data_IF_877205209291
#
_entry.id   IF_877205209291
#
_cell.length_a   1.000
_cell.length_b   1.000
_cell.length_c   1.000
_cell.angle_alpha   90.00
_cell.angle_beta   90.00
_cell.angle_gamma   90.00
#
_symmetry.space_group_name_H-M   'P 1'
#
loop_
_entity.id
_entity.type
_entity.pdbx_description
1 polymer ?
#
# COMPACT_ATOMS: atom_id res chain seq x y z
N UNK A 1 28.23 -11.94 -27.06
CA UNK A 1 27.06 -12.50 -28.22
C UNK A 1 27.33 -11.84 -28.98
N UNK A 2 27.37 -11.67 -30.35
CA UNK A 2 27.25 -11.31 -31.63
C UNK A 2 26.02 -11.88 -32.23
N UNK A 3 25.10 -11.41 -33.32
CA UNK A 3 24.54 -11.08 -34.38
C UNK A 3 24.87 -10.48 -35.68
N UNK A 4 24.73 -11.10 -36.78
CA UNK A 4 25.03 -10.05 -37.95
C UNK A 4 24.09 -9.26 -38.25
N UNK A 5 22.60 -9.53 -37.41
CA UNK A 5 21.55 -8.61 -37.41
C UNK A 5 20.89 -7.73 -36.67
N UNK A 6 19.77 -8.85 -35.82
CA UNK A 6 19.65 -8.23 -34.81
C UNK A 6 19.72 -9.20 -33.61
N UNK A 7 20.20 -8.64 -32.14
CA UNK A 7 20.57 -9.48 -30.59
C UNK A 7 19.46 -8.82 -30.11
N UNK A 8 18.64 -9.32 -29.51
CA UNK A 8 18.06 -9.50 -28.55
C UNK A 8 17.99 -9.98 -27.92
N UNK A 9 17.81 -9.62 -26.10
CA UNK A 9 17.36 -9.85 -24.68
C UNK A 9 16.42 -9.43 -24.09
N UNK A 10 15.45 -10.60 -24.03
CA UNK A 10 14.04 -9.95 -23.45
C UNK A 10 13.82 -11.19 -22.13
N UNK A 11 11.86 -10.67 -21.60
CA UNK A 11 11.54 -11.52 -21.17
C UNK A 11 11.64 -12.56 -21.08
N UNK A 12 10.77 -13.58 -20.51
CA UNK A 12 9.87 -14.60 -20.50
C UNK A 12 8.57 -14.32 -19.72
N UNK A 13 7.37 -14.94 -20.77
CA UNK A 13 5.87 -13.66 -19.68
C UNK A 13 5.66 -14.93 -19.26
N UNK A 14 5.24 -14.97 -17.98
CA UNK A 14 4.80 -15.15 -16.45
C UNK A 14 3.18 -14.89 -16.34
N UNK A 15 2.44 -16.01 -16.68
CA UNK A 15 1.09 -15.39 -15.79
C UNK A 15 0.38 -15.97 -14.76
N UNK A 16 -0.17 -15.88 -13.65
CA UNK A 16 -0.84 -16.11 -12.53
C UNK A 16 -2.01 -15.89 -12.12
N UNK A 17 -2.74 -16.95 -11.72
CA UNK A 17 -4.10 -16.85 -11.16
C UNK A 17 -3.95 -16.76 -9.98
N UNK A 18 -4.42 -16.27 -8.52
CA UNK A 18 -4.53 -16.93 -7.47
C UNK A 18 -5.99 -16.38 -7.08
N UNK A 19 -6.67 -17.46 -6.02
CA UNK A 19 -8.00 -16.75 -5.12
C UNK A 19 -7.71 -17.50 -4.23
N UNK A 20 -8.08 -16.64 -3.03
CA UNK A 20 -7.94 -16.38 -1.49
C UNK A 20 -9.27 -16.62 -1.29
N UNK A 21 -9.55 -17.48 -0.15
CA UNK A 21 -11.06 -17.67 0.20
C UNK A 21 -11.15 -17.98 1.75
N UNK A 22 -11.77 -16.82 2.20
CA UNK A 22 -12.11 -17.12 3.91
C UNK A 22 -13.32 -17.09 4.25
N UNK A 23 -13.66 -17.64 5.07
CA UNK A 23 -14.93 -17.65 5.95
C UNK A 23 -14.96 -18.00 6.98
N UNK A 24 -15.36 -17.37 7.58
CA UNK A 24 -16.10 -17.35 9.44
C UNK A 24 -17.24 -17.46 9.83
N UNK A 25 -17.92 -18.18 10.36
CA UNK A 25 -18.70 -18.17 10.96
C UNK A 25 -19.11 -18.49 12.17
N UNK A 26 -19.59 -17.82 13.21
CA UNK A 26 -20.04 -17.69 14.70
C UNK A 26 -21.42 -17.69 14.62
N UNK A 27 -21.68 -18.67 16.00
CA UNK A 27 -23.53 -18.58 16.33
C UNK A 27 -23.29 -18.97 17.71
N UNK A 28 -24.75 -18.67 18.53
CA UNK A 28 -24.31 -18.71 19.88
C UNK A 28 -24.04 -17.75 20.63
N UNK A 29 -23.69 -17.41 21.63
CA UNK A 29 -23.24 -16.53 22.77
C UNK A 29 -22.12 -15.94 22.20
N UNK A 30 -21.83 -15.13 22.11
CA UNK A 30 -21.04 -13.59 21.38
C UNK A 30 -21.11 -12.44 22.05
N UNK A 31 -19.54 -12.25 22.45
CA UNK A 31 -19.05 -11.05 23.33
C UNK A 31 -19.25 -9.57 22.23
N UNK A 32 -20.03 -8.64 23.16
CA UNK A 32 -20.55 -7.32 22.54
C UNK A 32 -19.55 -6.38 22.50
N UNK A 33 -17.85 -6.21 22.62
CA UNK A 33 -17.06 -5.79 23.07
C UNK A 33 -17.10 -4.72 24.20
N UNK A 34 -18.18 -4.91 24.93
CA UNK A 34 -18.30 -4.01 26.20
C UNK A 34 -18.91 -5.29 27.28
N UNK A 35 -19.83 -4.63 28.31
CA UNK A 35 -20.65 -4.96 29.21
C UNK A 35 -21.98 -5.96 28.51
N UNK A 36 -21.83 -6.75 28.30
CA UNK A 36 -23.25 -7.64 27.42
C UNK A 36 -22.55 -8.85 26.41
N UNK A 37 -23.89 -9.17 26.22
CA UNK A 37 -23.97 -10.56 25.24
C UNK A 37 -24.88 -10.55 24.24
N UNK A 38 -24.32 -10.83 23.29
CA UNK A 38 -25.42 -11.38 21.68
C UNK A 38 -25.70 -12.87 21.74
N UNK A 39 -26.84 -13.63 21.57
CA UNK A 39 -26.86 -14.66 21.11
C UNK A 39 -27.64 -14.60 19.68
N UNK A 40 -26.70 -15.12 18.87
CA UNK A 40 -27.48 -14.65 17.24
C UNK A 40 -26.34 -15.41 16.27
N UNK A 41 -26.37 -15.16 15.21
CA UNK A 41 -25.13 -15.79 14.40
C UNK A 41 -24.50 -14.15 13.11
N UNK A 42 -23.35 -14.86 13.16
CA UNK A 42 -22.23 -14.02 12.61
C UNK A 42 -21.38 -14.26 11.61
N UNK A 43 -21.65 -13.97 10.43
CA UNK A 43 -20.57 -14.24 9.11
C UNK A 43 -19.72 -13.42 8.49
N UNK A 44 -18.69 -13.85 8.30
CA UNK A 44 -17.52 -13.03 7.63
C UNK A 44 -17.10 -13.63 6.27
N UNK A 45 -17.26 -13.23 5.50
CA UNK A 45 -16.70 -13.70 4.20
C UNK A 45 -15.57 -12.62 3.61
N UNK A 46 -14.04 -13.20 3.36
CA UNK A 46 -13.06 -12.54 2.61
C UNK A 46 -13.07 -13.18 1.23
N UNK A 47 -12.32 -12.94 0.06
CA UNK A 47 -12.74 -13.48 -1.08
C UNK A 47 -11.09 -12.58 -1.94
N UNK A 48 -10.28 -12.64 -2.39
CA UNK A 48 -8.92 -11.55 -2.77
C UNK A 48 -8.63 -12.47 -4.03
N UNK A 49 -8.89 -11.84 -5.62
CA UNK A 49 -9.06 -12.62 -6.54
C UNK A 49 -7.48 -11.72 -7.40
N UNK A 50 -6.54 -12.40 -7.44
CA UNK A 50 -5.48 -11.69 -7.95
C UNK A 50 -4.96 -12.40 -9.38
N UNK A 51 -4.73 -11.45 -10.41
CA UNK A 51 -4.37 -11.76 -11.57
C UNK A 51 -3.09 -11.07 -11.96
N UNK A 52 -1.85 -11.83 -12.56
CA UNK A 52 -0.61 -10.73 -13.09
C UNK A 52 -0.04 -11.01 -13.81
N UNK A 53 0.11 -10.80 -14.87
CA UNK A 53 1.42 -10.71 -15.82
C UNK A 53 2.29 -10.47 -15.96
N UNK A 54 3.16 -10.99 -15.61
CA UNK A 54 4.51 -10.47 -15.01
C UNK A 54 6.01 -11.00 -16.05
N UNK A 55 6.72 -9.70 -17.23
CA UNK A 55 7.46 -10.29 -17.68
C UNK A 55 8.90 -10.60 -16.84
N UNK A 56 9.36 -12.08 -16.57
CA UNK A 56 10.76 -12.33 -16.24
C UNK A 56 12.09 -12.07 -16.83
N UNK A 57 12.40 -10.64 -16.95
CA UNK A 57 14.21 -10.61 -17.23
C UNK A 57 15.20 -11.55 -17.24
N UNK A 58 15.76 -11.99 -18.71
CA UNK A 58 17.08 -12.13 -18.61
C UNK A 58 18.11 -11.62 -18.08
N UNK A 59 19.24 -12.42 -17.11
CA UNK A 59 20.55 -12.15 -16.66
C UNK A 59 21.48 -12.60 -17.65
N UNK A 60 21.83 -11.69 -18.28
CA UNK A 60 23.43 -11.87 -19.15
C UNK A 60 24.61 -11.43 -18.63
N UNK A 61 25.62 -11.98 -17.89
CA UNK A 61 26.85 -11.46 -17.43
C UNK A 61 28.01 -12.58 -17.10
N UNK A 62 29.34 -12.04 -16.78
CA UNK A 62 30.43 -12.47 -16.54
C UNK A 62 30.78 -11.79 -15.06
N UNK A 63 30.83 -13.04 -14.13
CA UNK A 63 31.76 -12.31 -12.74
C UNK A 63 33.54 -11.76 -12.62
N UNK A 64 33.89 -12.30 -13.89
CA UNK A 64 35.03 -11.87 -13.34
C UNK A 64 35.84 -11.10 -14.80
N UNK A 65 35.04 -11.16 -15.75
CA UNK A 65 35.31 -10.79 -17.01
C UNK A 65 34.19 -9.34 -17.77
N UNK A 66 34.93 -9.40 -19.32
CA UNK A 66 33.66 -8.47 -19.67
C UNK A 66 32.54 -8.59 -20.52
N UNK A 67 31.72 -8.30 -20.86
CA UNK A 67 30.37 -7.97 -21.56
C UNK A 67 30.80 -7.66 -22.89
N UNK A 68 30.62 -7.95 -24.34
CA UNK A 68 30.48 -7.61 -25.45
C UNK A 68 29.25 -7.98 -26.05
N UNK A 69 28.52 -7.04 -26.15
CA UNK A 69 27.11 -7.55 -27.64
C UNK A 69 27.16 -7.02 -28.97
N UNK A 70 27.11 -7.42 -29.67
CA UNK A 70 27.43 -7.06 -31.41
C UNK A 70 26.35 -7.24 -32.15
N UNK A 71 25.87 -6.22 -32.90
CA UNK A 71 24.23 -6.56 -33.47
C UNK A 71 24.74 -6.19 -34.60
N UNK A 72 24.65 -6.34 -35.95
CA UNK A 72 24.91 -5.72 -37.26
C UNK A 72 24.06 -4.72 -37.79
N UNK A 73 22.61 -4.51 -36.89
CA UNK A 73 21.99 -3.50 -37.12
C UNK A 73 21.11 -3.19 -35.63
N UNK A 74 20.17 -4.08 -35.20
CA UNK A 74 19.72 -3.24 -33.52
C UNK A 74 19.99 -4.59 -33.06
N UNK A 75 20.28 -3.84 -31.21
CA UNK A 75 20.75 -4.35 -30.04
C UNK A 75 19.73 -3.64 -29.41
N UNK A 76 19.12 -4.66 -28.96
CA UNK A 76 17.62 -4.65 -28.02
C UNK A 76 17.51 -5.25 -26.78
N UNK A 77 17.74 -4.49 -25.46
CA UNK A 77 17.63 -5.14 -24.25
C UNK A 77 16.41 -4.55 -23.44
N UNK A 78 15.55 -5.84 -22.97
CA UNK A 78 13.68 -5.44 -22.88
C UNK A 78 13.89 -6.24 -21.31
N UNK A 79 13.25 -5.36 -19.85
CA UNK A 79 13.71 -5.97 -19.02
C UNK A 79 14.64 -6.09 -18.60
N UNK A 80 15.81 -6.63 -18.50
CA UNK A 80 16.34 -7.62 -18.72
C UNK A 80 17.99 -6.84 -18.28
N UNK A 81 18.60 -7.61 -17.66
CA UNK A 81 19.76 -7.37 -16.51
C UNK A 81 21.49 -8.00 -17.56
N UNK A 82 21.79 -7.19 -17.15
CA UNK A 82 23.34 -7.63 -17.98
C UNK A 82 24.57 -7.17 -16.96
N UNK A 83 25.70 -7.88 -16.42
CA UNK A 83 26.19 -7.34 -15.65
C UNK A 83 27.79 -8.19 -15.76
N UNK A 84 28.54 -7.19 -15.65
CA UNK A 84 30.33 -7.86 -16.36
C UNK A 84 30.88 -7.18 -15.28
N UNK A 85 32.05 -8.16 -14.82
CA UNK A 85 32.83 -7.56 -13.48
C UNK A 85 34.05 -6.83 -14.12
N UNK A 86 34.03 -6.51 -15.67
CA UNK A 86 35.44 -5.94 -15.80
C UNK A 86 34.63 -4.85 -16.63
N UNK A 87 34.78 -4.62 -17.98
CA UNK A 87 34.15 -3.89 -19.07
C UNK A 87 32.79 -3.94 -19.55
N UNK A 88 31.99 -3.45 -19.93
CA UNK A 88 30.45 -4.01 -20.63
C UNK A 88 30.53 -2.96 -21.88
N UNK A 89 30.85 -3.69 -23.23
CA UNK A 89 30.75 -3.17 -24.35
C UNK A 89 29.15 -3.62 -25.44
N UNK A 90 28.27 -2.32 -25.86
CA UNK A 90 27.66 -2.80 -26.76
C UNK A 90 27.82 -1.92 -27.88
N UNK A 91 27.38 -2.86 -29.34
CA UNK A 91 27.56 -2.28 -30.12
C UNK A 91 26.26 -2.83 -31.42
N UNK A 92 25.97 -1.75 -32.07
CA UNK A 92 24.76 -1.67 -33.52
C UNK A 92 24.71 -0.73 -34.19
N UNK A 93 23.83 -0.40 -34.89
CA UNK A 93 23.92 0.37 -36.03
C UNK A 93 22.62 1.48 -34.74
N UNK A 94 21.54 0.77 -34.09
CA UNK A 94 20.65 1.11 -33.37
C UNK A 94 21.03 0.48 -31.97
N UNK A 95 20.62 0.96 -30.46
CA UNK A 95 20.94 0.09 -29.32
C UNK A 95 19.21 0.56 -28.39
N UNK A 96 18.62 -0.19 -27.79
CA UNK A 96 17.21 0.26 -27.62
C UNK A 96 17.18 -0.47 -26.28
N UNK A 97 17.08 0.50 -25.32
CA UNK A 97 17.39 -0.40 -23.78
C UNK A 97 16.08 0.17 -23.57
N UNK A 98 14.76 -1.27 -23.07
CA UNK A 98 13.34 -0.98 -22.53
C UNK A 98 12.85 -0.92 -21.46
N UNK A 99 11.86 -0.96 -20.70
CA UNK A 99 11.11 -1.48 -19.78
C UNK A 99 10.18 -2.50 -20.50
N UNK A 100 9.90 -3.59 -19.53
CA UNK A 100 8.95 -4.82 -19.51
C UNK A 100 7.98 -4.27 -18.83
N UNK A 101 6.73 -4.59 -18.96
CA UNK A 101 5.19 -3.39 -18.65
C UNK A 101 5.05 -5.13 -17.58
N UNK A 102 4.68 -4.59 -16.50
CA UNK A 102 3.89 -6.16 -15.64
C UNK A 102 2.82 -5.19 -14.78
N UNK A 103 1.63 -6.38 -15.14
CA UNK A 103 0.25 -6.01 -14.55
C UNK A 103 0.08 -6.74 -13.12
N UNK A 104 -0.70 -6.15 -12.41
CA UNK A 104 -1.09 -6.91 -11.31
C UNK A 104 -2.86 -6.43 -11.27
N UNK A 105 -3.64 -6.94 -10.98
CA UNK A 105 -5.05 -6.63 -10.50
C UNK A 105 -5.43 -7.31 -9.29
N UNK A 106 -5.81 -6.94 -8.32
CA UNK A 106 -6.26 -7.44 -6.90
C UNK A 106 -7.80 -6.62 -6.63
N UNK A 107 -8.78 -8.09 -6.72
CA UNK A 107 -9.87 -8.07 -6.18
C UNK A 107 -10.51 -8.15 -4.84
N UNK A 108 -10.68 -7.50 -3.84
CA UNK A 108 -10.65 -7.86 -2.49
C UNK A 108 -12.17 -7.60 -2.18
N UNK A 109 -13.14 -8.44 -1.66
CA UNK A 109 -14.74 -8.66 -1.53
C UNK A 109 -14.84 -8.90 0.10
N UNK A 110 -14.81 -8.23 0.67
CA UNK A 110 -15.06 -8.45 2.14
C UNK A 110 -17.07 -8.22 2.42
N UNK A 111 -17.41 -9.51 2.64
CA UNK A 111 -19.09 -9.38 3.41
C UNK A 111 -19.18 -10.03 4.85
N UNK A 112 -19.80 -8.87 5.86
CA UNK A 112 -20.00 -9.40 7.11
C UNK A 112 -21.82 -9.08 6.92
N UNK A 113 -22.19 -10.11 8.05
CA UNK A 113 -23.73 -9.86 8.22
C UNK A 113 -23.65 -10.66 9.91
N UNK A 114 -24.32 -9.90 10.16
CA UNK A 114 -24.96 -10.50 11.61
C UNK A 114 -26.19 -10.30 12.08
N UNK A 115 -26.94 -11.09 13.29
CA UNK A 115 -28.11 -11.11 13.22
C UNK A 115 -28.21 -11.49 15.13
N UNK A 116 -28.87 -11.35 15.84
CA UNK A 116 -29.08 -11.79 16.95
C UNK A 116 -29.84 -11.01 17.80
N UNK A 117 -30.16 -11.33 18.87
CA UNK A 117 -30.14 -10.91 20.46
C UNK A 117 -29.42 -10.17 21.71
N UNK A 118 -29.03 -9.15 21.80
CA UNK A 118 -28.07 -8.47 22.79
C UNK A 118 -28.73 -7.96 23.94
N UNK A 119 -28.25 -8.47 24.76
CA UNK A 119 -28.17 -7.89 25.98
C UNK A 119 -27.21 -7.23 26.69
N UNK A 120 -27.44 -6.00 26.53
CA UNK A 120 -26.08 -4.66 26.86
C UNK A 120 -26.32 -4.09 28.28
N UNK A 121 -25.43 -2.91 28.67
CA UNK A 121 -25.40 -2.12 30.37
C UNK A 121 -25.81 -1.04 28.85
N UNK A 122 -26.92 -0.36 29.33
CA UNK A 122 -26.51 1.25 28.43
C UNK A 122 -26.44 2.19 29.93
N UNK A 123 -24.97 2.47 29.91
CA UNK A 123 -24.90 3.57 30.58
C UNK A 123 -24.62 5.05 29.95
N UNK A 124 -25.32 6.39 30.13
CA UNK A 124 -24.98 7.56 29.61
C UNK A 124 -23.51 8.03 29.89
N UNK A 125 -22.43 7.63 28.65
CA UNK A 125 -21.42 8.15 29.11
C UNK A 125 -21.48 9.74 29.43
N UNK A 126 -21.10 9.99 30.14
CA UNK A 126 -21.65 11.14 31.27
C UNK A 126 -19.97 11.99 30.61
N UNK A 127 -19.69 12.98 29.94
CA UNK A 127 -18.72 13.16 29.05
C UNK A 127 -17.29 13.14 30.02
N UNK A 128 -16.22 12.48 29.21
CA UNK A 128 -15.00 12.56 29.25
C UNK A 128 -14.93 10.14 29.34
N UNK A 129 -14.48 9.56 28.80
CA UNK A 129 -13.32 8.75 29.61
C UNK A 129 -13.93 7.18 28.91
N UNK A 130 -13.52 6.45 27.79
CA UNK A 130 -13.66 5.03 27.44
C UNK A 130 -11.99 5.16 27.36
N UNK A 131 -10.86 5.83 27.41
CA UNK A 131 -9.72 5.15 26.90
C UNK A 131 -8.30 5.47 28.38
N UNK A 132 -9.38 5.07 29.15
CA UNK A 132 -8.43 5.24 30.65
C UNK A 132 -8.06 3.88 31.26
N UNK A 133 -9.09 2.93 31.17
CA UNK A 133 -9.12 1.54 32.37
C UNK A 133 -8.25 0.60 31.46
N UNK A 134 -8.43 0.31 30.05
CA UNK A 134 -7.30 -0.42 29.51
C UNK A 134 -6.17 -0.73 29.98
N UNK A 135 -5.49 0.89 30.16
CA UNK A 135 -3.69 0.99 30.47
C UNK A 135 -3.36 0.44 32.11
N UNK A 136 -4.75 0.41 32.66
CA UNK A 136 -4.45 0.36 34.27
C UNK A 136 -4.72 -0.83 35.03
N UNK A 137 -5.61 -1.84 34.17
CA UNK A 137 -5.46 -3.76 34.35
C UNK A 137 -3.67 -4.17 33.85
N UNK A 138 -3.53 -3.61 32.24
CA UNK A 138 -2.32 -3.83 32.16
C UNK A 138 -1.21 -3.37 33.08
N UNK A 139 -1.12 -2.65 33.70
CA UNK A 139 -0.07 -1.74 35.12
C UNK A 139 -0.21 -2.52 36.12
N UNK A 140 -0.97 -3.23 36.31
CA UNK A 140 -0.97 -4.53 37.73
C UNK A 140 -0.51 -5.65 37.44
N UNK A 141 -0.01 -6.29 36.30
CA UNK A 141 0.83 -7.41 35.77
C UNK A 141 2.32 -6.95 35.76
N UNK A 142 3.28 -5.80 36.17
CA UNK A 142 4.34 -5.67 35.80
C UNK A 142 4.57 -5.54 36.89
N UNK A 143 6.20 -5.60 37.60
CA UNK A 143 6.50 -5.88 38.84
C UNK A 143 8.15 -5.18 38.66
N UNK A 144 8.50 -4.25 38.23
CA UNK A 144 9.69 -3.40 38.08
C UNK A 144 9.36 -1.93 38.11
N UNK A 145 10.10 -1.76 38.90
CA UNK A 145 9.88 -0.14 39.62
C UNK A 145 10.31 1.19 38.78
N UNK A 146 11.07 0.54 37.76
CA UNK A 146 11.68 1.79 36.63
C UNK A 146 10.81 2.43 35.67
N UNK A 147 9.83 1.33 35.04
CA UNK A 147 8.69 1.54 33.94
C UNK A 147 7.56 2.43 35.21
N UNK A 148 7.55 2.58 36.21
CA UNK A 148 6.57 3.49 37.11
C UNK A 148 7.57 4.65 37.20
N UNK A 149 8.60 4.97 37.03
CA UNK A 149 9.12 6.17 36.94
C UNK A 149 9.11 7.63 35.77
N UNK A 150 8.86 6.68 34.65
CA UNK A 150 8.78 7.18 33.37
C UNK A 150 7.53 7.21 32.61
N UNK A 151 6.67 6.39 33.76
CA UNK A 151 4.55 7.01 33.61
C UNK A 151 4.25 8.10 33.80
N UNK A 152 5.46 8.18 35.19
CA UNK A 152 5.08 9.71 36.11
C UNK A 152 5.17 10.77 35.43
N UNK A 153 6.00 10.87 33.96
CA UNK A 153 6.45 11.86 33.31
C UNK A 153 5.61 12.05 32.36
N UNK A 154 4.89 11.43 31.68
CA UNK A 154 4.05 11.41 30.64
C UNK A 154 2.53 12.08 31.22
N UNK A 155 1.96 11.68 32.39
CA UNK A 155 0.49 12.76 33.23
C UNK A 155 0.90 13.82 32.84
N UNK A 156 2.35 14.71 33.04
CA UNK A 156 2.49 15.52 33.17
C UNK A 156 2.49 16.69 32.42
N UNK A 157 2.54 16.31 31.34
CA UNK A 157 1.91 17.04 29.62
C UNK A 157 1.20 17.13 29.05
N UNK A 158 -0.09 16.69 29.56
CA UNK A 158 -1.98 17.06 28.77
C UNK A 158 -2.06 17.75 29.74
N UNK A 159 -1.44 18.41 30.85
CA UNK A 159 -2.18 19.26 32.37
C UNK A 159 -2.49 20.94 31.99
N UNK A 160 -2.45 21.24 30.73
CA UNK A 160 -2.85 23.10 30.34
C UNK A 160 -3.68 23.27 30.45
N UNK A 161 -4.94 22.33 29.51
CA UNK A 161 -6.34 22.68 29.66
C UNK A 161 -7.06 22.02 30.47
N UNK A 162 -6.63 20.54 31.14
CA UNK A 162 -7.62 20.39 32.75
C UNK A 162 -8.35 21.46 33.71
N UNK A 163 -7.20 22.29 34.01
CA UNK A 163 -6.92 22.84 35.22
C UNK A 163 -7.79 24.24 34.99
N UNK A 164 -7.81 24.55 33.66
CA UNK A 164 -9.28 25.65 33.37
C UNK A 164 -10.82 25.50 33.54
N UNK A 165 -10.69 24.21 32.68
CA UNK A 165 -11.92 23.04 32.93
C UNK A 165 -12.36 22.67 34.48
N UNK A 166 -11.69 22.59 35.63
CA UNK A 166 -11.73 22.28 36.81
C UNK A 166 -12.12 23.55 37.54
N UNK A 167 -11.77 24.79 37.17
CA UNK A 167 -11.88 25.98 37.69
C UNK A 167 -13.09 26.38 36.98
N UNK A 168 -13.43 26.26 35.83
CA UNK A 168 -15.03 26.57 35.65
C UNK A 168 -16.22 25.47 35.93
N UNK A 169 -15.86 24.27 36.66
CA UNK A 169 -17.17 23.35 37.22
C UNK A 169 -16.77 23.95 38.63
N UNK A 170 -15.77 24.51 39.22
CA UNK A 170 -15.90 24.66 40.61
C UNK A 170 -16.61 26.44 40.23
N UNK A 171 -16.55 26.96 39.58
CA UNK A 171 -17.08 28.27 39.16
C UNK A 171 -18.58 28.30 39.11
N UNK A 172 -19.24 27.14 38.64
CA UNK A 172 -20.87 26.90 38.52
C UNK A 172 -21.01 26.30 39.89
N UNK A 173 -21.01 26.67 41.16
CA UNK A 173 -21.68 26.18 42.38
C UNK A 173 -23.06 26.58 42.10
N UNK A 174 -23.80 25.28 42.19
CA UNK A 174 -24.90 25.07 42.03
C UNK A 174 -25.75 23.84 42.10
N UNK A 175 -26.53 23.31 43.01
CA UNK A 175 -27.06 22.37 43.49
C UNK A 175 -28.57 21.79 42.55
N UNK A 176 -27.82 21.10 41.39
CA UNK A 176 -28.40 20.81 40.13
C UNK A 176 -27.51 18.67 40.93
N UNK A 177 -28.70 18.26 41.25
CA UNK A 177 -28.90 16.70 41.32
C UNK A 177 -29.44 16.46 40.24
N UNK A 178 -28.94 17.03 39.25
CA UNK A 178 -29.42 16.32 37.32
C UNK A 178 -27.96 15.40 37.00
N UNK A 179 -26.87 15.57 37.85
CA UNK A 179 -26.36 14.10 37.54
C UNK A 179 -26.54 12.72 37.56
N UNK A 180 -27.88 12.52 37.10
CA UNK A 180 -29.00 11.37 37.17
C UNK A 180 -27.92 10.28 36.52
N UNK A 181 -26.88 9.52 36.63
CA UNK A 181 -26.46 8.28 36.36
C UNK A 181 -27.34 7.20 36.45
N UNK A 182 -28.32 7.44 35.12
CA UNK A 182 -29.29 6.18 34.85
C UNK A 182 -28.03 4.79 34.26
N UNK A 183 -28.15 3.78 35.34
CA UNK A 183 -27.51 2.31 34.71
C UNK A 183 -28.87 2.20 34.06
N UNK A 184 -28.96 1.66 33.00
CA UNK A 184 -29.89 0.27 32.42
C UNK A 184 -28.75 -0.75 31.29
N UNK A 185 -30.33 -2.00 31.30
CA UNK A 185 -29.86 -2.97 30.75
C UNK A 185 -30.96 -2.56 29.43
N UNK A 186 -30.29 -3.04 28.14
CA UNK A 186 -30.54 -2.96 27.09
C UNK A 186 -31.10 -3.99 26.19
N UNK A 187 -32.20 -4.77 25.95
CA UNK A 187 -32.76 -5.70 25.33
C UNK A 187 -33.18 -4.93 23.98
N UNK A 188 -31.97 -5.83 22.44
CA UNK A 188 -32.43 -5.40 21.27
C UNK A 188 -32.14 -6.57 20.47
N UNK A 189 -33.28 -6.62 19.73
CA UNK A 189 -32.72 -7.59 18.58
C UNK A 189 -32.74 -6.70 17.13
N UNK A 190 -31.55 -7.31 16.20
CA UNK A 190 -31.14 -6.58 14.77
C UNK A 190 -30.36 -7.48 14.10
N UNK A 191 -30.50 -6.89 12.71
CA UNK A 191 -29.74 -7.41 11.51
C UNK A 191 -28.93 -6.41 10.83
N UNK A 192 -27.95 -6.80 10.30
CA UNK A 192 -26.85 -5.93 9.72
C UNK A 192 -26.12 -6.79 8.20
N UNK A 193 -25.69 -5.79 7.79
CA UNK A 193 -25.30 -6.68 6.75
C UNK A 193 -24.20 -5.38 6.14
N UNK A 194 -23.16 -6.00 5.79
CA UNK A 194 -22.32 -4.96 5.13
C UNK A 194 -21.16 -5.51 4.02
N UNK A 195 -21.05 -4.95 2.94
CA UNK A 195 -20.23 -5.83 1.76
C UNK A 195 -19.52 -4.65 1.36
N UNK A 196 -18.34 -4.89 1.55
CA UNK A 196 -16.97 -4.05 -0.04
C UNK A 196 -16.63 -4.71 -1.14
N UNK A 197 -15.88 -4.22 -1.83
CA UNK A 197 -14.75 -4.67 -2.72
C UNK A 197 -14.11 -3.57 -3.43
N UNK A 198 -12.66 -3.90 -3.15
CA UNK A 198 -11.57 -3.09 -3.63
C UNK A 198 -11.31 -3.66 -4.80
N UNK A 199 -10.96 -2.66 -5.99
CA UNK A 199 -10.15 -2.98 -6.77
C UNK A 199 -8.59 -2.39 -7.08
N UNK A 200 -7.45 -3.11 -7.19
CA UNK A 200 -6.79 -2.23 -7.60
C UNK A 200 -6.45 -3.24 -8.73
N UNK A 201 -5.60 -2.06 -9.42
CA UNK A 201 -4.78 -2.18 -10.82
C UNK A 201 -3.72 -1.51 -11.11
N UNK A 202 -2.55 -2.27 -10.94
CA UNK A 202 -1.31 -1.46 -10.82
C UNK A 202 -0.41 -2.37 -12.90
N UNK A 203 -0.03 -1.67 -13.03
CA UNK A 203 1.24 -1.56 -13.90
C UNK A 203 2.45 -1.14 -14.09
N UNK A 204 3.74 -1.98 -13.42
CA UNK A 204 4.42 -1.40 -13.36
C UNK A 204 6.02 -1.80 -14.65
N UNK A 205 6.40 -1.16 -14.29
CA UNK A 205 7.79 -1.28 -15.93
C UNK A 205 9.08 -1.33 -15.05
N UNK A 206 9.48 -2.78 -15.56
CA UNK A 206 10.57 -3.13 -14.90
C UNK A 206 11.48 -2.63 -16.00
N UNK A 207 12.66 -1.85 -15.89
CA UNK A 207 13.69 -1.47 -16.43
C UNK A 207 14.36 -2.64 -16.46
N UNK A 208 15.83 -2.68 -17.48
CA UNK A 208 16.49 -2.74 -18.19
C UNK A 208 17.71 -2.99 -16.91
N UNK A 209 18.72 -3.01 -16.39
CA UNK A 209 20.01 -2.43 -15.93
C UNK A 209 20.96 -3.43 -16.57
N UNK A 210 21.93 -2.51 -16.44
CA UNK A 210 23.55 -2.51 -17.08
C UNK A 210 24.09 -2.22 -16.13
N UNK A 211 25.07 -3.29 -15.40
CA UNK A 211 25.79 -2.92 -14.60
C UNK A 211 27.50 -3.30 -14.61
N UNK A 212 28.68 -2.67 -14.62
CA UNK A 212 30.07 -3.29 -15.20
C UNK A 212 31.00 -2.69 -14.12
N UNK A 213 31.90 -3.18 -13.55
CA UNK A 213 33.10 -2.95 -13.03
C UNK A 213 33.88 -2.25 -12.78
N UNK A 214 34.18 -1.93 -14.35
CA UNK A 214 35.45 -0.77 -15.00
C UNK A 214 34.20 -0.06 -15.77
N UNK A 215 34.42 0.26 -17.40
CA UNK A 215 33.91 1.04 -18.13
C UNK A 215 32.50 0.47 -18.88
N UNK A 216 31.52 1.00 -19.09
CA UNK A 216 30.46 0.62 -19.76
C UNK A 216 30.58 1.64 -21.07
N UNK A 217 30.24 1.07 -22.37
CA UNK A 217 30.18 1.66 -23.99
C UNK A 217 29.00 1.01 -24.40
N UNK A 218 28.42 2.02 -24.93
CA UNK A 218 27.30 2.13 -26.07
C UNK A 218 27.54 2.52 -27.19
N UNK A 219 27.80 1.87 -28.31
CA UNK A 219 28.08 2.60 -29.81
C UNK A 219 27.07 2.23 -30.79
N UNK A 220 26.33 3.19 -31.39
CA UNK A 220 25.50 3.04 -32.22
C UNK A 220 25.68 4.07 -33.59
N UNK A 221 26.19 2.84 -34.24
CA UNK A 221 27.19 3.16 -35.59
C UNK A 221 26.33 3.11 -37.00
N UNK A 222 25.16 3.73 -36.92
CA UNK A 222 24.43 4.28 -38.11
C UNK A 222 24.67 5.19 -38.78
N UNK A 223 24.14 4.89 -40.24
CA UNK A 223 24.62 6.89 -41.15
C UNK A 223 23.86 7.47 -40.24
N UNK A 224 24.39 8.81 -39.93
CA UNK A 224 23.15 9.42 -39.54
C UNK A 224 22.08 10.29 -39.97
N UNK A 225 22.04 9.73 -41.17
CA UNK A 225 20.44 10.37 -41.99
C UNK A 225 19.40 9.32 -41.67
N UNK A 226 19.81 7.82 -41.04
CA UNK A 226 18.46 6.88 -41.30
C UNK A 226 18.31 6.09 -39.83
N UNK A 227 19.97 6.37 -39.53
CA UNK A 227 19.86 5.66 -37.70
C UNK A 227 20.94 6.04 -37.37
N UNK A 228 21.37 5.33 -36.03
CA UNK A 228 22.58 5.86 -35.53
C UNK A 228 21.87 6.12 -34.02
N UNK A 229 20.82 5.48 -33.36
CA UNK A 229 20.30 6.52 -32.09
C UNK A 229 21.03 5.07 -31.09
N UNK A 230 20.90 5.94 -29.85
CA UNK A 230 21.04 5.24 -28.08
C UNK A 230 19.35 5.49 -27.81
N UNK A 231 18.69 4.62 -27.54
CA UNK A 231 17.34 4.98 -26.86
C UNK A 231 17.30 4.25 -25.29
N UNK A 232 17.02 4.74 -24.29
CA UNK A 232 17.14 4.26 -22.87
C UNK A 232 15.38 4.84 -22.30
N UNK A 233 14.88 3.76 -22.02
CA UNK A 233 13.36 4.31 -21.10
C UNK A 233 13.73 3.49 -19.66
N UNK A 234 13.37 4.16 -18.85
CA UNK A 234 13.46 4.04 -17.48
C UNK A 234 14.47 2.87 -17.08
N UNK A 235 15.89 3.06 -18.21
CA UNK A 235 16.72 1.82 -17.33
C UNK A 235 17.93 2.35 -16.97
N UNK A 236 19.01 1.62 -15.98
CA UNK A 236 19.37 1.88 -14.97
C UNK A 236 20.84 1.32 -15.46
N UNK A 237 21.74 2.49 -15.98
CA UNK A 237 23.09 2.15 -16.34
C UNK A 237 24.32 3.06 -15.25
N UNK A 238 24.93 2.04 -14.79
CA UNK A 238 26.01 1.47 -13.96
C UNK A 238 27.32 1.24 -14.71
N UNK A 239 28.37 2.18 -14.01
CA UNK A 239 29.78 2.24 -14.45
C UNK A 239 30.65 2.17 -13.19
N UNK A 240 31.60 1.68 -12.50
CA UNK A 240 32.84 1.47 -11.82
C UNK A 240 33.63 2.85 -12.15
N UNK A 241 33.59 2.60 -13.52
CA UNK A 241 34.68 3.66 -13.98
C UNK A 241 33.83 4.77 -15.00
N UNK A 242 34.55 4.61 -16.13
CA UNK A 242 33.25 5.31 -16.92
C UNK A 242 32.29 5.01 -18.02
N UNK A 243 31.34 5.81 -17.47
CA UNK A 243 30.12 5.60 -18.94
C UNK A 243 30.08 6.55 -20.38
N UNK A 244 29.89 5.82 -21.54
CA UNK A 244 30.33 6.42 -22.67
C UNK A 244 28.92 5.98 -23.34
N UNK A 245 27.99 7.19 -23.55
CA UNK A 245 27.39 6.55 -24.67
C UNK A 245 27.49 7.43 -26.37
N UNK A 246 27.90 6.45 -27.41
CA UNK A 246 28.21 7.48 -28.60
C UNK A 246 27.32 7.05 -29.63
N UNK A 247 26.50 7.87 -30.37
CA UNK A 247 25.59 7.74 -30.93
C UNK A 247 25.82 8.45 -32.17
N UNK A 248 25.57 8.11 -33.74
CA UNK A 248 26.11 8.48 -34.68
C UNK A 248 24.74 9.48 -35.18
N UNK A 249 23.65 9.24 -34.38
CA UNK A 249 23.01 10.48 -34.50
C UNK A 249 22.41 11.08 -33.07
N UNK A 250 21.00 9.92 -32.76
CA UNK A 250 20.05 10.71 -30.99
C UNK A 250 20.99 9.93 -30.16
N UNK A 251 20.48 10.57 -29.38
CA UNK A 251 20.62 9.94 -28.14
C UNK A 251 19.37 10.38 -27.04
N UNK A 252 18.66 9.40 -26.88
CA UNK A 252 17.39 9.27 -25.96
C UNK A 252 17.71 8.76 -24.47
N UNK A 253 17.25 9.71 -23.62
CA UNK A 253 17.01 9.08 -22.68
C UNK A 253 15.18 9.71 -22.06
N UNK A 254 14.59 8.33 -21.37
CA UNK A 254 13.08 8.89 -20.96
C UNK A 254 12.88 8.39 -20.13
N UNK A 255 12.13 8.39 -18.67
CA UNK A 255 11.47 7.92 -18.04
C UNK A 255 10.62 6.56 -18.27
N UNK A 256 10.13 5.93 -17.72
CA UNK A 256 9.02 4.63 -18.07
C UNK A 256 7.59 5.01 -16.59
N UNK A 257 6.85 4.90 -17.35
CA UNK A 257 5.72 4.65 -16.43
C UNK A 257 5.14 3.71 -15.58
N UNK A 258 4.52 3.88 -14.41
CA UNK A 258 3.93 3.15 -13.38
C UNK A 258 2.34 3.62 -13.52
N UNK A 259 1.65 3.15 -13.44
CA UNK A 259 0.06 3.62 -13.36
C UNK A 259 -0.59 2.54 -12.10
N UNK A 260 -1.12 2.80 -11.27
CA UNK A 260 -1.87 2.78 -10.39
C UNK A 260 -3.37 3.27 -10.59
N UNK A 261 -4.62 1.92 -10.46
CA UNK A 261 -6.13 2.62 -10.51
C UNK A 261 -5.94 1.77 -9.04
N UNK A 262 -7.27 2.61 -8.09
CA UNK A 262 -8.26 1.93 -7.09
C UNK A 262 -9.34 2.57 -7.54
N UNK A 263 -10.06 1.12 -7.49
CA UNK A 263 -11.51 1.50 -7.22
C UNK A 263 -12.27 0.73 -5.87
N UNK A 264 -13.44 1.67 -5.41
CA UNK A 264 -13.67 0.54 -4.39
C UNK A 264 -15.38 1.11 -3.84
N UNK A 265 -16.09 0.28 -3.47
CA UNK A 265 -17.10 0.47 -3.20
C UNK A 265 -17.93 -0.43 -2.11
N UNK A 266 -18.59 0.06 -1.45
CA UNK A 266 -18.64 -0.05 -0.09
C UNK A 266 -20.39 0.18 0.60
N UNK A 267 -21.31 -0.79 1.24
CA UNK A 267 -22.77 -0.78 1.34
C UNK A 267 -22.50 -1.13 2.67
N UNK A 268 -23.58 -0.56 3.74
CA UNK A 268 -24.14 -1.18 4.59
C UNK A 268 -25.26 -1.09 4.94
N UNK A 269 -26.20 -1.92 5.41
CA UNK A 269 -27.61 -1.69 6.03
C UNK A 269 -28.26 -2.56 7.14
N UNK A 270 -28.52 -2.41 7.91
CA UNK A 270 -28.85 -2.73 9.08
C UNK A 270 -30.55 -2.14 9.82
N UNK A 271 -30.95 -2.64 10.53
CA UNK A 271 -32.25 -2.75 11.38
C UNK A 271 -32.40 -3.00 12.67
N UNK A 272 -32.21 -2.15 13.95
CA UNK A 272 -32.69 -3.25 15.52
C UNK A 272 -33.67 -2.66 16.10
N UNK A 273 -34.06 -3.38 16.91
CA UNK A 273 -35.80 -3.04 17.68
C UNK A 273 -35.05 -2.91 18.93
N UNK A 274 -35.24 -2.58 20.51
CA UNK A 274 -34.66 -2.45 21.19
C UNK A 274 -35.34 -2.07 22.62
N UNK A 275 -35.95 -3.01 23.86
CA UNK A 275 -36.38 -2.17 24.98
C UNK A 275 -35.70 -2.00 25.80
N UNK A 276 -35.50 -0.72 26.89
CA UNK A 276 -34.59 -1.07 27.49
C UNK A 276 -34.88 -0.18 29.23
N UNK A 277 -34.61 -0.79 30.39
CA UNK A 277 -35.20 -0.46 31.54
C UNK A 277 -33.61 0.03 31.78
N UNK A 278 -34.03 1.58 32.72
CA UNK A 278 -33.30 2.60 33.29
C UNK A 278 -33.49 2.92 34.60
N UNK A 279 -32.32 2.73 35.47
CA UNK A 279 -32.49 2.55 37.47
C UNK A 279 -31.65 3.96 37.65
N UNK A 280 -31.98 4.62 38.27
CA UNK A 280 -30.80 5.87 38.88
C UNK A 280 -31.86 6.46 39.90
N UNK A 281 -30.59 7.68 40.32
CA UNK A 281 -31.40 9.07 41.29
C UNK A 281 -32.69 9.56 41.33
N UNK A 282 -32.87 9.55 39.51
CA UNK A 282 -34.19 10.54 39.72
C UNK A 282 -35.20 9.50 39.10
N UNK A 283 -35.33 8.10 38.88
CA UNK A 283 -36.18 7.19 39.34
C UNK A 283 -36.14 6.16 38.33
N UNK A 284 -37.14 4.86 37.81
CA UNK A 284 -36.92 4.25 36.54
C UNK A 284 -37.81 4.39 35.54
N UNK A 285 -37.25 4.22 34.43
CA UNK A 285 -37.71 4.29 33.49
C UNK A 285 -37.51 2.87 32.78
N UNK A 286 -38.68 2.96 31.58
CA UNK A 286 -38.65 1.82 30.04
C UNK A 286 -38.71 3.04 28.97
N UNK A 287 -37.69 2.65 28.44
CA UNK A 287 -37.31 3.34 26.85
C UNK A 287 -37.45 2.32 25.72
N UNK A 288 -38.18 2.34 24.60
CA UNK A 288 -38.00 1.83 23.07
C UNK A 288 -37.70 2.43 22.15
N UNK A 289 -36.44 1.59 21.75
CA UNK A 289 -35.66 2.31 20.55
C UNK A 289 -35.71 1.33 19.38
N UNK A 290 -35.55 1.72 18.08
CA UNK A 290 -36.09 1.55 16.94
C UNK A 290 -34.79 2.62 16.10
N UNK A 291 -34.07 1.70 15.37
CA UNK A 291 -32.64 1.93 14.65
C UNK A 291 -32.77 1.45 13.39
N UNK A 292 -32.51 2.32 12.36
CA UNK A 292 -32.26 1.72 10.75
C UNK A 292 -30.91 2.70 10.63
N UNK A 293 -30.08 1.79 9.92
CA UNK A 293 -28.76 2.47 9.16
C UNK A 293 -28.85 1.98 7.71
N UNK A 294 -28.19 2.84 6.59
CA UNK A 294 -27.81 2.83 5.50
C UNK A 294 -26.64 3.79 4.89
N UNK A 295 -26.07 2.68 4.55
CA UNK A 295 -24.52 3.66 4.45
C UNK A 295 -24.08 2.95 2.84
N UNK A 296 -23.67 4.14 1.84
CA UNK A 296 -23.19 3.65 0.70
C UNK A 296 -21.39 4.66 0.61
N UNK A 297 -20.98 3.79 -0.17
CA UNK A 297 -19.30 4.46 -0.65
C UNK A 297 -18.86 4.13 -1.51
N UNK A 298 -17.99 5.40 -1.87
CA UNK A 298 -17.27 5.20 -3.57
C UNK A 298 -16.09 5.52 -3.49
N UNK A 299 -14.75 5.25 -3.57
CA UNK A 299 -14.02 5.31 -3.64
C UNK A 299 -13.12 5.56 -5.41
N UNK A 300 -12.32 6.36 -5.85
CA UNK A 300 -11.93 5.99 -7.12
C UNK A 300 -10.40 6.86 -6.50
N UNK A 301 -8.96 6.41 -7.05
CA UNK A 301 -7.85 6.86 -6.80
C UNK A 301 -7.20 6.17 -8.45
N UNK A 302 -6.24 7.72 -8.90
CA UNK A 302 -5.37 7.07 -10.29
C UNK A 302 -3.85 7.97 -9.34
N UNK A 303 -3.09 7.16 -9.81
CA UNK A 303 -1.85 7.23 -9.45
C UNK A 303 -0.93 6.93 -10.98
N UNK A 304 0.05 7.84 -11.24
CA UNK A 304 1.37 8.00 -12.05
C UNK A 304 2.67 8.44 -11.13
N UNK A 305 3.14 7.46 -11.44
CA UNK A 305 4.88 7.45 -11.11
C UNK A 305 5.85 6.94 -12.00
N UNK A 306 6.90 7.64 -12.14
CA UNK A 306 8.22 7.88 -12.88
C UNK A 306 8.92 6.79 -12.64
N UNK A 307 9.60 5.94 -13.56
CA UNK A 307 10.69 5.12 -13.67
C UNK A 307 11.74 5.77 -14.10
N UNK A 308 13.16 6.49 -13.47
CA UNK A 308 13.46 7.79 -14.27
C UNK A 308 14.97 6.65 -15.22
N UNK A 309 15.34 6.65 -15.77
CA UNK A 309 16.27 6.64 -16.69
C UNK A 309 17.74 7.11 -15.73
N UNK A 310 18.66 6.28 -15.43
CA UNK A 310 19.46 6.78 -14.31
C UNK A 310 20.98 5.92 -15.18
N UNK A 311 21.93 7.28 -15.36
CA UNK A 311 23.59 7.21 -15.56
C UNK A 311 24.42 7.32 -14.85
N UNK A 312 24.73 6.28 -14.06
CA UNK A 312 25.87 6.31 -13.04
C UNK A 312 27.18 6.04 -13.18
N UNK A 313 28.07 6.80 -13.23
CA UNK A 313 29.57 6.62 -13.16
C UNK A 313 30.71 6.66 -11.69
N UNK A 314 31.33 5.59 -11.49
CA UNK A 314 32.48 6.30 -11.11
C UNK A 314 33.44 7.75 -11.16
N UNK A 315 33.62 7.66 -12.53
CA UNK A 315 34.48 8.83 -12.77
C UNK A 315 33.49 9.84 -13.44
N UNK A 316 33.09 9.52 -14.59
CA UNK A 316 32.79 10.09 -15.97
C UNK A 316 31.47 9.66 -16.59
N UNK A 317 30.51 10.43 -16.82
CA UNK A 317 29.58 10.64 -17.59
C UNK A 317 29.60 11.02 -19.20
N UNK A 318 30.01 10.41 -20.29
CA UNK A 318 29.88 11.25 -21.81
C UNK A 318 29.00 10.99 -22.19
N UNK A 319 28.63 11.74 -22.75
CA UNK A 319 27.54 11.48 -24.08
C UNK A 319 27.50 12.33 -25.39
N UNK A 320 28.03 11.50 -26.81
CA UNK A 320 28.43 11.68 -27.65
C UNK A 320 27.32 11.31 -28.78
N UNK A 321 26.79 12.66 -28.96
CA UNK A 321 25.15 12.69 -29.95
C UNK A 321 25.92 13.09 -31.02
N UNK A 322 26.03 12.78 -32.53
CA UNK A 322 26.01 13.47 -34.00
C UNK A 322 25.36 14.35 -33.92
N UNK A 323 24.01 14.18 -33.99
CA UNK A 323 22.75 15.29 -33.60
C UNK A 323 21.94 15.81 -32.52
N UNK A 324 21.59 15.21 -31.98
CA UNK A 324 20.65 15.41 -30.68
C UNK A 324 21.02 14.90 -29.10
N UNK A 325 20.72 15.15 -28.33
CA UNK A 325 20.86 13.97 -27.06
C UNK A 325 19.39 15.01 -26.07
N UNK A 326 18.61 14.12 -26.28
CA UNK A 326 17.29 14.63 -25.37
C UNK A 326 17.07 13.46 -24.00
N UNK A 327 17.49 14.29 -22.82
CA UNK A 327 17.18 13.76 -21.53
C UNK A 327 16.21 13.84 -20.55
#
# INVERSE_FOLDING_TARGET
MAAGNQLTVTTADEARHETHFKQEKKSGLMGTGGIGFTVGKASQKSTTDIDSNLHKGSTVGSSQGSVTFSAGKQLKLHGSDVVAGRDMQLSGQNINITSAENSHTAVTKTEQKQSGLTVALSGTAGGALNSAVQTVQAARSESDSRIKALQGTKAALSGVQAVQAARLANAKGGDDKANNNLVGVNLSYGSQSSRSELKQHQTTQQGSSLMTGDNLTLTASGAPDQNGDIRIQGGQLQAGKDLQLNASRDIQLSSSQNTEQTTGKNSSRGGSLGVGFTAGPGGTGINLSASVNYGKGRESGNGVSHNETTLDAGQTVTLNAGRDATL
#
